data_IF_051844470488
#
_entry.id   IF_051844470488
#
_cell.length_a   1.000
_cell.length_b   1.000
_cell.length_c   1.000
_cell.angle_alpha   90.00
_cell.angle_beta   90.00
_cell.angle_gamma   90.00
#
_symmetry.space_group_name_H-M   'P 1'
#
loop_
_entity.id
_entity.type
_entity.pdbx_description
1 polymer ?
#
# COMPACT_ATOMS: atom_id res chain seq x y z
N UNK A 1 -7.01 2.71 -8.27
CA UNK A 1 -5.86 1.99 -8.79
C UNK A 1 -5.89 0.52 -8.81
N UNK A 2 -5.21 -0.52 -9.98
CA UNK A 2 -5.52 -1.44 -10.97
C UNK A 2 -4.61 -2.72 -10.39
N UNK A 3 -3.80 -2.43 -9.65
CA UNK A 3 -2.27 -3.10 -9.33
C UNK A 3 -3.16 -4.38 -8.28
N UNK A 4 -3.17 -5.89 -8.75
CA UNK A 4 -4.39 -6.67 -8.45
C UNK A 4 -3.76 -7.53 -7.02
N UNK A 5 -1.67 -7.34 -7.34
CA UNK A 5 -1.43 -7.91 -5.91
C UNK A 5 -1.37 -6.87 -5.00
N UNK A 6 -1.99 -5.51 -5.10
CA UNK A 6 -2.20 -4.71 -4.21
C UNK A 6 -3.31 -4.45 -3.27
N UNK A 7 -2.87 -5.16 -1.98
CA UNK A 7 -4.40 -5.19 -0.76
C UNK A 7 -4.83 -4.16 -0.05
N UNK A 8 -3.68 -3.51 0.15
CA UNK A 8 -4.08 -2.44 0.99
C UNK A 8 -3.53 -1.27 0.30
N UNK A 9 -4.44 0.18 1.09
CA UNK A 9 -3.83 1.64 0.71
C UNK A 9 -3.94 2.17 2.04
N UNK A 10 -2.95 3.50 2.34
CA UNK A 10 -2.83 4.06 3.41
C UNK A 10 -2.86 5.59 2.87
N UNK A 11 -3.74 6.53 3.20
CA UNK A 11 -3.84 7.91 2.78
C UNK A 11 -3.65 8.52 3.52
N UNK A 12 -3.03 9.76 3.12
CA UNK A 12 -2.79 11.68 4.07
C UNK A 12 -3.04 11.89 3.38
N UNK A 13 -3.40 13.58 4.05
CA UNK A 13 -3.28 14.50 3.11
C UNK A 13 -3.11 15.74 3.71
N UNK A 14 -2.14 17.20 3.41
CA UNK A 14 -1.40 17.87 4.24
C UNK A 14 -1.67 19.17 3.05
N UNK A 15 -1.97 20.57 4.30
CA UNK A 15 -2.06 21.72 3.28
C UNK A 15 -0.84 22.19 3.25
N UNK A 16 -0.10 22.56 2.13
CA UNK A 16 1.11 23.35 1.57
C UNK A 16 0.65 24.83 0.88
N UNK A 17 1.18 25.79 1.98
CA UNK A 17 1.72 26.70 1.15
C UNK A 17 2.03 27.03 0.28
N UNK A 18 3.03 26.24 -0.12
CA UNK A 18 4.37 26.21 -1.29
C UNK A 18 4.30 24.67 -1.33
N UNK A 19 3.61 24.34 -2.61
CA UNK A 19 3.82 22.99 -3.06
C UNK A 19 5.09 22.61 -4.21
N UNK A 20 6.24 22.18 -4.00
CA UNK A 20 7.18 21.92 -5.34
C UNK A 20 7.19 20.33 -5.86
N UNK A 21 6.93 20.50 -7.09
CA UNK A 21 6.46 19.09 -8.08
C UNK A 21 8.30 18.32 -8.39
N UNK A 22 9.15 18.97 -8.08
CA UNK A 22 10.90 18.50 -7.74
C UNK A 22 10.93 18.98 -9.51
N UNK A 23 10.12 19.26 -10.72
CA UNK A 23 10.63 19.98 -11.28
C UNK A 23 10.42 21.63 -12.33
N UNK A 24 10.41 21.94 -10.84
CA UNK A 24 10.70 23.50 -10.91
C UNK A 24 9.17 24.17 -10.81
N UNK A 25 8.24 23.42 -10.82
CA UNK A 25 6.98 24.25 -10.65
C UNK A 25 6.29 24.18 -9.31
N UNK A 26 5.52 25.82 -8.88
CA UNK A 26 5.55 25.97 -7.24
C UNK A 26 3.66 25.97 -6.87
N UNK A 27 3.12 25.24 -6.54
CA UNK A 27 1.74 25.30 -6.51
C UNK A 27 1.77 26.09 -5.45
N UNK A 28 0.86 27.43 -5.05
CA UNK A 28 0.36 27.58 -3.89
C UNK A 28 -0.47 27.40 -3.58
N UNK A 29 -1.01 27.54 -1.65
CA UNK A 29 -1.71 27.22 -1.24
C UNK A 29 -2.62 25.94 -1.76
N UNK A 30 -2.25 24.72 -1.57
CA UNK A 30 -2.21 23.33 -2.25
C UNK A 30 -2.79 22.79 -1.36
N UNK A 31 -3.75 21.39 -1.46
CA UNK A 31 -3.90 20.53 -0.71
C UNK A 31 -3.42 19.31 -1.17
N UNK A 32 -1.61 18.80 -0.42
CA UNK A 32 -1.18 17.62 -0.61
C UNK A 32 -1.56 16.30 -0.28
N UNK A 33 -2.48 15.18 -1.57
CA UNK A 33 -2.58 14.32 -1.27
C UNK A 33 -2.17 13.32 -1.63
N UNK A 34 -1.92 11.99 -0.43
CA UNK A 34 -0.80 10.99 -0.51
C UNK A 34 -1.33 9.97 -0.22
N UNK A 35 -1.41 8.46 -1.41
CA UNK A 35 -1.69 6.96 -1.09
C UNK A 35 -0.55 6.54 -0.94
N UNK A 36 -0.33 5.27 0.01
CA UNK A 36 0.59 4.45 0.10
C UNK A 36 -0.19 2.58 -0.63
N UNK A 37 0.38 1.98 -1.35
CA UNK A 37 -0.05 1.08 -1.84
C UNK A 37 0.73 -0.08 -1.36
N UNK A 38 -0.01 -1.06 -0.97
CA UNK A 38 0.98 -2.44 -0.57
C UNK A 38 0.16 -3.51 -0.61
N UNK A 39 1.11 -4.36 -1.48
CA UNK A 39 1.92 -4.35 -1.97
C UNK A 39 2.39 -3.53 -2.65
N UNK A 40 3.83 -2.83 -2.90
CA UNK A 40 3.72 -2.07 -4.33
C UNK A 40 3.68 -2.71 -5.98
N UNK A 41 3.16 -1.77 -6.48
CA UNK A 41 3.29 -2.27 -8.04
C UNK A 41 3.75 -1.17 -9.21
N UNK A 42 2.87 -1.54 -10.19
CA UNK A 42 3.53 -0.76 -10.98
C UNK A 42 5.20 -0.56 -11.60
N UNK A 43 5.83 -1.73 -11.78
CA UNK A 43 6.72 -2.32 -12.16
C UNK A 43 7.09 -2.38 -13.33
N UNK A 44 8.05 -1.77 -14.51
CA UNK A 44 8.06 -1.56 -15.63
C UNK A 44 8.09 -3.11 -16.11
N UNK A 45 7.72 -3.23 -17.20
CA UNK A 45 7.48 -5.06 -18.04
C UNK A 45 6.52 -5.59 -17.61
N UNK A 46 5.89 -5.24 -16.15
CA UNK A 46 4.66 -5.92 -15.74
C UNK A 46 2.98 -5.79 -15.92
N UNK A 47 2.26 -6.23 -15.95
CA UNK A 47 0.81 -5.93 -15.90
C UNK A 47 -0.13 -5.60 -14.69
N UNK A 48 -0.88 -4.86 -14.74
CA UNK A 48 -1.34 -4.89 -13.37
C UNK A 48 -2.44 -6.10 -13.00
N UNK A 49 -2.58 -6.83 -13.59
CA UNK A 49 -3.53 -7.98 -13.46
C UNK A 49 -3.47 -9.28 -14.56
N UNK A 50 -3.53 -10.41 -14.14
CA UNK A 50 -3.32 -11.56 -15.29
C UNK A 50 -4.96 -11.08 -16.00
N UNK A 51 -5.30 -11.28 -17.35
CA UNK A 51 -6.48 -11.47 -17.67
C UNK A 51 -7.03 -12.56 -17.48
N UNK A 52 -8.38 -12.46 -17.46
CA UNK A 52 -9.00 -14.07 -17.10
C UNK A 52 -10.39 -13.95 -16.80
N UNK A 53 -11.20 -14.49 -16.29
CA UNK A 53 -12.70 -13.97 -15.98
C UNK A 53 -12.63 -13.97 -14.51
N UNK A 54 -13.16 -13.27 -13.52
CA UNK A 54 -13.27 -12.59 -12.64
C UNK A 54 -13.08 -13.62 -11.38
N UNK A 55 -11.90 -13.33 -10.88
CA UNK A 55 -11.98 -14.11 -9.22
C UNK A 55 -11.45 -15.53 -9.54
N UNK A 56 -11.31 -15.81 -10.81
CA UNK A 56 -10.83 -17.31 -11.44
C UNK A 56 -9.35 -17.33 -10.61
N UNK A 57 -8.67 -16.53 -10.46
CA UNK A 57 -7.19 -16.77 -9.50
C UNK A 57 -7.14 -16.19 -8.15
N UNK A 58 -8.09 -16.22 -7.41
CA UNK A 58 -7.98 -15.38 -6.03
C UNK A 58 -7.46 -16.19 -5.13
N UNK A 59 -6.60 -15.83 -3.83
CA UNK A 59 -5.94 -16.60 -3.31
C UNK A 59 -6.96 -17.34 -2.75
N UNK A 60 -6.27 -18.56 -2.14
CA UNK A 60 -7.32 -19.63 -1.29
C UNK A 60 -7.86 -18.65 -0.49
N UNK A 61 -8.82 -18.98 0.50
CA UNK A 61 -10.12 -18.79 1.48
C UNK A 61 -10.10 -17.28 1.51
N UNK A 62 -9.97 -16.52 0.21
CA UNK A 62 -10.85 -15.60 -0.21
C UNK A 62 -12.30 -15.90 -0.84
N UNK A 63 -13.00 -15.07 -1.18
CA UNK A 63 -14.60 -14.82 -1.56
C UNK A 63 -14.46 -14.08 -2.96
N UNK A 64 -15.51 -14.57 -3.48
CA UNK A 64 -15.37 -13.39 -4.91
C UNK A 64 -16.57 -12.43 -4.61
N UNK A 65 -16.37 -10.91 -4.56
CA UNK A 65 -17.22 -9.90 -4.82
C UNK A 65 -18.15 -9.54 -5.69
N UNK A 66 -18.85 -9.61 -5.54
CA UNK A 66 -20.63 -8.76 -7.11
C UNK A 66 -19.61 -8.55 -8.40
N UNK A 67 -18.34 -7.05 -7.50
CA UNK A 67 -17.72 -6.64 -8.25
C UNK A 67 -16.27 -7.17 -8.97
N UNK A 68 -16.29 -8.43 -8.59
CA UNK A 68 -15.00 -9.38 -9.60
C UNK A 68 -13.99 -9.26 -8.29
N UNK A 69 -13.82 -8.54 -7.68
CA UNK A 69 -12.94 -8.81 -6.42
C UNK A 69 -12.38 -9.77 -5.54
N UNK A 70 -11.13 -10.22 -5.03
CA UNK A 70 -10.94 -10.99 -4.29
C UNK A 70 -11.29 -10.60 -2.55
N UNK A 71 -12.08 -10.70 -1.89
CA UNK A 71 -12.03 -10.49 -0.66
C UNK A 71 -11.72 -11.57 0.60
N UNK A 72 -11.04 -11.91 1.65
CA UNK A 72 -10.10 -12.04 2.61
C UNK A 72 -8.79 -11.88 3.18
N UNK A 73 -8.16 -12.82 4.09
CA UNK A 73 -7.20 -12.56 4.99
C UNK A 73 -6.04 -12.39 3.54
N UNK A 74 -5.49 -11.28 3.41
CA UNK A 74 -4.31 -10.84 3.18
C UNK A 74 -3.45 -12.04 3.25
N UNK A 75 -3.16 -12.92 2.84
CA UNK A 75 -2.11 -14.15 2.80
C UNK A 75 -0.75 -13.34 1.63
N UNK A 76 -0.74 -12.41 0.69
CA UNK A 76 0.32 -11.76 0.37
C UNK A 76 0.85 -11.09 0.70
N UNK A 77 0.57 -10.76 2.16
CA UNK A 77 1.56 -9.41 2.70
C UNK A 77 1.85 -10.03 3.87
N UNK A 78 1.42 -11.36 4.59
CA UNK A 78 2.18 -11.79 5.49
C UNK A 78 3.62 -12.40 5.41
N UNK A 79 4.67 -11.64 5.75
CA UNK A 79 5.78 -11.73 6.12
C UNK A 79 5.75 -12.12 7.77
N UNK A 80 6.19 -13.05 8.23
CA UNK A 80 6.19 -13.67 9.85
C UNK A 80 6.52 -11.78 10.24
N UNK A 81 5.40 -11.45 10.61
CA UNK A 81 5.52 -10.25 11.76
C UNK A 81 6.09 -10.49 12.92
N UNK A 82 7.26 -9.97 12.96
CA UNK A 82 8.24 -9.86 14.13
C UNK A 82 7.43 -8.65 14.76
N UNK A 83 6.84 -8.72 15.69
CA UNK A 83 6.08 -8.08 16.26
C UNK A 83 6.89 -6.59 16.63
N UNK A 84 6.77 -5.68 16.19
CA UNK A 84 7.10 -4.27 15.73
C UNK A 84 6.53 -3.81 17.40
N UNK A 85 5.89 -4.40 18.46
CA UNK A 85 6.25 -4.25 19.71
C UNK A 85 7.48 -4.86 20.61
N UNK A 86 8.17 -5.61 19.91
CA UNK A 86 9.53 -6.49 20.07
C UNK A 86 10.77 -5.72 19.52
N UNK A 87 10.45 -5.10 18.64
CA UNK A 87 11.54 -3.62 18.20
C UNK A 87 11.55 -2.56 18.81
N UNK A 88 10.35 -1.88 18.84
CA UNK A 88 10.03 -0.89 20.14
C UNK A 88 10.61 -1.03 21.48
N UNK A 89 10.31 -1.75 22.08
CA UNK A 89 10.82 -2.39 23.32
C UNK A 89 12.43 -2.24 23.62
N UNK A 90 13.46 -2.97 22.80
CA UNK A 90 14.25 -3.50 22.28
C UNK A 90 15.24 -1.85 22.26
N UNK A 91 14.60 -0.81 21.59
CA UNK A 91 14.87 0.66 21.20
C UNK A 91 15.30 1.03 22.82
N UNK A 92 14.32 1.13 23.68
CA UNK A 92 14.48 2.08 25.02
C UNK A 92 14.80 1.35 25.44
N UNK A 93 15.44 0.05 25.78
CA UNK A 93 16.53 0.03 26.74
C UNK A 93 17.77 -0.17 26.68
N UNK A 94 18.24 0.85 25.45
CA UNK A 94 19.66 0.65 25.24
C UNK A 94 19.85 2.26 25.25
N UNK A 95 19.14 3.18 25.68
CA UNK A 95 19.15 4.82 25.88
C UNK A 95 19.17 5.40 27.38
N UNK A 96 19.41 3.90 28.14
CA UNK A 96 19.75 4.28 29.73
C UNK A 96 21.00 3.49 30.63
N UNK A 97 22.51 3.30 29.42
CA UNK A 97 23.59 3.11 29.82
C UNK A 97 24.46 4.09 28.90
#
# INVERSE_FOLDING_TARGET
MIWARTSRVGCAMSYCAALSDGRGRVYRNAQYFVCFYSPQGNFIGQTPYTPGPACSRCPMGNTCTREGLCFGPDVMGRRRRRSVAATYKSTMTKSEA
#
